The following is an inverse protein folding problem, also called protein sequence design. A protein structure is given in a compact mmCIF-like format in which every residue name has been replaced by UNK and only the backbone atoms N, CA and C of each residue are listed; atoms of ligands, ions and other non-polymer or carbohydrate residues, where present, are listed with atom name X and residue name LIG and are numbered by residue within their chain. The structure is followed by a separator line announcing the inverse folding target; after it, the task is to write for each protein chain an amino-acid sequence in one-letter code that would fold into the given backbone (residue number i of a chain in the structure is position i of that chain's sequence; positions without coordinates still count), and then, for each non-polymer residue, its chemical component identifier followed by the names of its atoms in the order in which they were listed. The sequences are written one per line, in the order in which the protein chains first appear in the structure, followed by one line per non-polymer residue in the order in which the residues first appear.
data_IF_540249263508
#
_entry.id   IF_540249263508
#
_cell.length_a   1.000
_cell.length_b   1.000
_cell.length_c   1.000
_cell.angle_alpha   90.00
_cell.angle_beta   90.00
_cell.angle_gamma   90.00
#
_symmetry.space_group_name_H-M   'P 1'
#
loop_
_entity.id
_entity.type
_entity.pdbx_description
1 polymer ?
#
# COMPACT_ATOMS: atom_id res chain seq x y z
N UNK A 1 -10.22 -35.06 47.94
CA UNK A 1 -10.83 -35.77 46.34
C UNK A 1 -9.93 -34.83 45.42
N UNK A 2 -9.04 -35.14 44.97
CA UNK A 2 -7.94 -34.77 43.59
C UNK A 2 -9.17 -34.35 42.52
N UNK A 3 -8.61 -33.44 41.69
CA UNK A 3 -9.08 -33.29 40.49
C UNK A 3 -8.38 -33.95 39.27
N UNK A 4 -9.26 -35.08 38.31
CA UNK A 4 -8.66 -35.78 37.32
C UNK A 4 -8.03 -34.36 35.93
N UNK A 5 -6.37 -34.90 36.19
CA UNK A 5 -5.85 -33.84 34.90
C UNK A 5 -6.52 -34.79 33.66
N UNK A 6 -6.90 -33.15 32.93
CA UNK A 6 -7.12 -33.34 31.25
C UNK A 6 -6.59 -34.21 30.45
N UNK A 7 -6.40 -35.14 29.84
CA UNK A 7 -4.94 -35.28 28.55
C UNK A 7 -5.67 -34.51 28.04
N UNK A 8 -4.30 -34.05 26.69
CA UNK A 8 -4.09 -33.27 25.86
C UNK A 8 -3.82 -34.12 25.14
N UNK A 9 -4.83 -34.39 23.83
CA UNK A 9 -4.42 -35.00 22.91
C UNK A 9 -3.89 -34.09 21.70
N UNK A 10 -2.38 -34.25 21.34
CA UNK A 10 -1.69 -34.03 20.26
C UNK A 10 -2.45 -34.09 18.57
N UNK A 11 -2.97 -33.50 17.88
CA UNK A 11 -3.11 -33.66 16.65
C UNK A 11 -1.83 -33.82 15.93
N UNK A 12 -1.56 -34.43 15.41
CA UNK A 12 -0.35 -35.14 14.25
C UNK A 12 -1.58 -34.90 13.00
N UNK A 13 -0.82 -33.79 12.44
CA UNK A 13 -0.93 -33.31 10.92
C UNK A 13 0.11 -34.59 9.94
N UNK A 14 -0.44 -35.34 9.51
CA UNK A 14 0.35 -35.98 8.23
C UNK A 14 0.29 -35.36 6.95
N UNK A 15 1.23 -35.05 6.61
CA UNK A 15 1.64 -33.96 5.25
C UNK A 15 1.93 -35.48 4.49
N UNK A 16 0.97 -35.57 3.43
CA UNK A 16 1.05 -35.73 2.10
C UNK A 16 1.32 -35.61 1.27
N UNK A 17 2.53 -35.60 0.92
CA UNK A 17 3.02 -34.64 -0.69
C UNK A 17 2.38 -34.69 -1.85
N UNK A 18 1.63 -33.87 -2.45
CA UNK A 18 0.97 -34.16 -4.14
C UNK A 18 1.84 -34.34 -4.77
N UNK A 19 2.31 -35.88 -5.55
CA UNK A 19 3.24 -35.93 -6.37
C UNK A 19 2.53 -35.31 -7.94
N UNK A 20 2.72 -34.07 -8.24
CA UNK A 20 2.66 -33.32 -9.73
C UNK A 20 3.93 -33.98 -10.73
N UNK A 21 2.83 -34.69 -11.62
CA UNK A 21 3.71 -35.09 -12.55
C UNK A 21 4.51 -33.74 -13.18
N UNK A 22 5.72 -33.89 -13.35
CA UNK A 22 5.99 -32.53 -14.62
C UNK A 22 6.68 -33.49 -15.67
N UNK A 23 5.56 -33.09 -16.59
CA UNK A 23 5.53 -33.08 -17.89
C UNK A 23 5.91 -31.43 -18.68
N UNK A 24 7.00 -31.04 -18.21
CA UNK A 24 7.77 -29.82 -18.75
C UNK A 24 8.07 -30.24 -20.19
N UNK A 25 7.39 -30.26 -21.47
CA UNK A 25 7.48 -30.26 -22.96
C UNK A 25 9.06 -28.94 -23.12
N UNK A 26 9.80 -29.54 -23.17
CA UNK A 26 11.47 -28.54 -23.81
C UNK A 26 10.96 -27.93 -25.25
N UNK A 27 10.25 -27.09 -25.70
CA UNK A 27 10.70 -26.56 -26.78
C UNK A 27 11.73 -25.86 -27.27
N UNK A 28 11.90 -26.94 -28.06
CA UNK A 28 13.34 -26.95 -29.07
C UNK A 28 13.62 -25.36 -29.52
N UNK A 29 14.31 -24.52 -29.42
CA UNK A 29 14.66 -23.17 -29.64
C UNK A 29 14.92 -23.32 -30.74
N UNK A 30 14.44 -22.82 -32.23
CA UNK A 30 14.53 -22.55 -33.64
C UNK A 30 15.21 -21.64 -33.85
N UNK A 31 16.62 -21.59 -33.60
CA UNK A 31 17.35 -19.96 -34.09
C UNK A 31 16.82 -19.52 -35.68
N UNK A 32 15.86 -18.68 -35.29
CA UNK A 32 16.07 -18.39 -36.53
C UNK A 32 16.99 -16.93 -37.16
N UNK A 33 17.63 -17.57 -37.76
CA UNK A 33 18.81 -16.81 -38.55
C UNK A 33 18.57 -15.46 -39.39
N UNK A 34 17.64 -13.84 -38.38
CA UNK A 34 17.49 -13.06 -39.45
C UNK A 34 18.75 -12.27 -39.60
N UNK A 35 19.34 -12.56 -41.31
CA UNK A 35 20.28 -11.99 -41.71
C UNK A 35 20.21 -10.46 -41.78
N UNK A 36 20.93 -9.55 -40.63
CA UNK A 36 20.79 -8.33 -40.55
C UNK A 36 21.88 -7.59 -41.74
N UNK A 37 21.32 -6.95 -42.82
CA UNK A 37 21.57 -6.12 -43.82
C UNK A 37 21.26 -4.97 -43.34
N UNK A 38 21.91 -4.17 -43.17
CA UNK A 38 22.66 -2.47 -43.32
C UNK A 38 21.59 -1.61 -42.10
N UNK A 39 22.01 -1.59 -41.06
CA UNK A 39 21.77 -0.20 -40.09
C UNK A 39 22.83 0.44 -40.46
N UNK A 40 22.16 1.27 -40.77
CA UNK A 40 23.44 2.83 -41.11
C UNK A 40 23.35 3.24 -39.50
N UNK A 41 24.42 4.09 -39.17
CA UNK A 41 24.65 4.62 -37.90
C UNK A 41 23.84 5.53 -37.42
N UNK A 42 22.71 5.60 -36.76
CA UNK A 42 21.74 6.76 -35.84
C UNK A 42 22.95 7.61 -35.42
N UNK A 43 22.68 8.68 -35.64
CA UNK A 43 23.28 9.75 -34.67
C UNK A 43 22.88 10.07 -33.47
N UNK A 44 23.34 9.40 -32.03
CA UNK A 44 22.53 10.42 -31.08
C UNK A 44 22.41 11.39 -30.71
N UNK A 45 21.21 12.02 -30.77
CA UNK A 45 21.26 13.28 -29.67
C UNK A 45 20.78 13.35 -28.67
N UNK A 46 21.58 14.43 -27.94
CA UNK A 46 21.02 14.20 -26.41
C UNK A 46 19.60 14.77 -26.31
N UNK A 47 18.62 14.49 -25.69
CA UNK A 47 17.07 14.38 -25.62
C UNK A 47 16.51 14.16 -24.52
N UNK A 48 17.27 13.79 -23.33
CA UNK A 48 16.95 13.57 -21.73
C UNK A 48 16.38 14.53 -21.24
N UNK A 49 16.93 15.48 -20.74
CA UNK A 49 17.28 16.32 -19.63
C UNK A 49 16.22 17.27 -19.78
N UNK A 50 15.19 17.82 -21.07
CA UNK A 50 13.95 18.89 -21.04
C UNK A 50 12.86 18.12 -20.54
N UNK A 51 12.76 16.44 -20.67
CA UNK A 51 11.59 16.19 -20.59
C UNK A 51 11.21 15.92 -18.58
N UNK A 52 12.25 15.73 -18.34
CA UNK A 52 11.70 15.42 -16.88
C UNK A 52 11.67 17.00 -16.23
N UNK A 53 12.65 18.28 -16.93
CA UNK A 53 11.94 19.21 -15.92
C UNK A 53 10.48 20.00 -15.90
N UNK A 54 9.78 19.37 -17.21
CA UNK A 54 8.37 19.75 -17.50
C UNK A 54 7.81 18.59 -16.90
N UNK A 55 8.12 17.87 -16.77
CA UNK A 55 6.30 16.63 -15.87
C UNK A 55 7.24 17.07 -14.86
N UNK A 56 8.33 17.43 -13.95
CA UNK A 56 7.97 17.64 -12.67
C UNK A 56 7.85 18.75 -12.01
N UNK A 57 7.55 20.12 -12.90
CA UNK A 57 6.90 21.40 -13.00
C UNK A 57 5.38 20.91 -12.86
N UNK A 58 5.16 20.21 -13.94
CA UNK A 58 3.59 20.03 -13.62
C UNK A 58 2.88 19.62 -12.47
N UNK A 59 3.74 18.55 -12.49
CA UNK A 59 3.33 17.71 -10.48
C UNK A 59 3.23 18.70 -9.80
N UNK A 60 4.76 19.74 -9.80
CA UNK A 60 4.18 20.58 -8.54
C UNK A 60 2.89 21.78 -8.85
N UNK A 61 2.67 21.88 -9.97
CA UNK A 61 1.75 22.79 -10.48
C UNK A 61 0.73 22.10 -9.87
N UNK A 62 0.33 21.14 -10.31
CA UNK A 62 -1.13 20.54 -9.88
C UNK A 62 -1.40 20.19 -7.79
N UNK A 63 0.06 19.54 -7.30
CA UNK A 63 0.19 19.85 -6.09
C UNK A 63 -0.66 21.08 -5.52
N UNK A 64 -0.13 22.27 -6.33
CA UNK A 64 -0.40 23.44 -5.48
C UNK A 64 -1.63 23.54 -5.79
N UNK A 65 -2.24 23.03 -6.87
CA UNK A 65 -3.76 23.56 -6.85
C UNK A 65 -4.61 22.64 -5.88
N UNK A 66 -4.07 21.49 -5.50
CA UNK A 66 -5.25 20.35 -4.45
C UNK A 66 -5.51 21.50 -3.07
N UNK A 67 -6.64 21.04 -2.21
CA UNK A 67 -6.75 22.02 -1.35
C UNK A 67 -6.00 21.39 -0.10
N UNK A 68 -5.89 22.00 1.08
CA UNK A 68 -4.88 22.34 2.24
C UNK A 68 -5.47 21.24 3.31
N UNK A 69 -4.85 20.56 3.91
CA UNK A 69 -6.07 19.41 4.89
C UNK A 69 -5.58 20.47 6.24
N UNK A 70 -7.01 20.70 6.64
CA UNK A 70 -7.93 21.25 7.94
C UNK A 70 -7.11 20.26 9.33
N UNK A 71 -6.59 19.56 9.81
CA UNK A 71 -6.52 18.48 10.48
C UNK A 71 -7.23 18.91 11.41
N UNK A 72 -7.80 19.71 12.04
CA UNK A 72 -8.28 20.14 13.35
C UNK A 72 -9.80 20.21 12.85
N UNK A 73 -10.44 19.88 11.23
CA UNK A 73 -11.87 19.79 10.97
C UNK A 73 -12.72 18.82 11.99
N UNK A 74 -13.78 18.89 12.52
CA UNK A 74 -14.78 18.87 13.03
C UNK A 74 -14.68 17.01 12.79
N UNK A 75 -14.84 16.71 11.50
CA UNK A 75 -15.59 15.59 10.79
C UNK A 75 -14.18 15.01 11.20
N UNK A 76 -13.01 15.48 11.07
CA UNK A 76 -11.64 14.02 11.50
C UNK A 76 -11.30 13.93 13.13
N UNK A 77 -12.07 15.26 14.24
CA UNK A 77 -12.19 14.09 15.42
C UNK A 77 -13.08 13.34 15.51
N UNK A 78 -14.66 13.57 15.08
CA UNK A 78 -15.66 12.32 15.15
C UNK A 78 -15.51 11.28 14.57
N UNK A 79 -14.80 10.95 13.73
CA UNK A 79 -14.38 9.84 13.28
C UNK A 79 -12.78 8.84 13.86
N UNK A 80 -12.12 9.85 14.54
CA UNK A 80 -11.02 9.37 15.33
C UNK A 80 -11.76 8.90 16.46
N UNK A 81 -12.79 9.80 16.69
CA UNK A 81 -13.13 9.26 18.50
C UNK A 81 -14.05 7.91 18.40
N UNK A 82 -14.58 7.68 16.62
CA UNK A 82 -15.67 6.60 16.45
C UNK A 82 -14.48 5.84 16.71
N UNK A 83 -13.57 5.34 15.59
CA UNK A 83 -12.36 4.66 15.68
C UNK A 83 -11.82 3.89 17.10
N UNK A 84 -11.74 5.29 18.20
CA UNK A 84 -10.96 4.95 19.46
C UNK A 84 -12.23 3.98 20.23
N UNK A 85 -13.44 4.14 20.09
CA UNK A 85 -14.80 3.50 20.78
C UNK A 85 -14.97 2.11 20.41
N UNK A 86 -14.84 1.64 19.11
CA UNK A 86 -14.76 0.53 18.63
C UNK A 86 -13.31 -0.45 19.01
N UNK A 87 -12.29 0.55 19.12
CA UNK A 87 -11.04 -0.79 19.83
C UNK A 87 -11.60 -0.90 21.51
N UNK A 88 -11.47 -2.40 21.76
CA UNK A 88 -10.67 -3.13 22.52
C UNK A 88 -9.45 -2.36 23.58
N UNK A 89 -8.68 -1.87 22.85
CA UNK A 89 -7.49 -1.49 23.87
C UNK A 89 -7.65 0.14 23.68
N UNK A 90 -7.09 0.82 24.83
CA UNK A 90 -7.32 2.11 25.06
C UNK A 90 -6.44 2.74 24.01
N UNK A 91 -6.44 3.88 23.39
CA UNK A 91 -5.51 4.59 22.62
C UNK A 91 -4.02 4.38 23.38
N UNK A 92 -3.69 3.86 22.69
CA UNK A 92 -1.81 4.16 22.91
C UNK A 92 -0.89 4.85 22.22
N UNK A 93 -1.67 5.99 21.35
CA UNK A 93 -0.98 6.87 20.59
C UNK A 93 -0.25 8.11 21.63
N UNK A 94 0.44 8.49 21.50
CA UNK A 94 0.66 9.97 21.95
C UNK A 94 -0.20 10.76 21.31
N UNK A 95 -1.00 11.73 22.99
CA UNK A 95 -1.71 12.98 22.68
C UNK A 95 -1.38 14.14 21.59
N UNK A 96 0.15 14.07 21.16
CA UNK A 96 0.50 14.99 20.00
C UNK A 96 0.06 14.38 18.55
N UNK A 97 -0.25 13.45 18.72
CA UNK A 97 -0.61 12.90 17.10
C UNK A 97 -2.22 13.71 16.88
N UNK A 98 -1.69 13.91 15.66
CA UNK A 98 -2.93 14.02 14.94
C UNK A 98 -4.22 13.67 14.58
N UNK A 99 -5.73 13.92 14.08
CA UNK A 99 -6.55 12.92 14.34
C UNK A 99 -6.48 12.34 13.15
N UNK A 100 -6.18 13.06 12.21
CA UNK A 100 -5.83 12.75 10.58
C UNK A 100 -5.27 11.16 10.85
N UNK A 101 -4.24 11.34 11.34
CA UNK A 101 -3.00 10.41 11.35
C UNK A 101 -3.49 9.23 12.11
N UNK A 102 -4.24 9.48 13.33
CA UNK A 102 -4.97 8.35 14.05
C UNK A 102 -6.02 7.58 12.84
N UNK A 103 -6.57 7.91 12.16
CA UNK A 103 -7.44 7.86 11.47
C UNK A 103 -6.78 7.03 10.12
N UNK A 104 -5.92 7.32 9.64
CA UNK A 104 -4.50 6.75 8.44
C UNK A 104 -4.08 5.53 9.25
N UNK A 105 -3.58 5.59 10.60
CA UNK A 105 -3.30 4.50 10.87
C UNK A 105 -3.71 3.43 11.18
N UNK A 106 -5.39 3.59 11.99
CA UNK A 106 -5.83 2.44 12.12
C UNK A 106 -6.52 2.23 10.53
N UNK A 107 -6.27 2.85 9.46
CA UNK A 107 -6.66 1.95 8.13
C UNK A 107 -5.45 1.17 7.62
N UNK A 108 -4.40 1.53 7.97
CA UNK A 108 -2.91 0.78 7.81
C UNK A 108 -3.31 -0.39 8.73
N UNK A 109 -3.74 -0.61 9.55
CA UNK A 109 -3.88 -1.93 10.56
C UNK A 109 -5.14 -2.63 10.20
N UNK A 110 -6.30 -2.38 9.60
CA UNK A 110 -7.42 -2.68 9.01
C UNK A 110 -6.99 -3.85 7.91
N UNK A 111 -7.30 -5.19 8.31
CA UNK A 111 -6.83 -6.13 7.40
C UNK A 111 -7.99 -6.66 6.06
N UNK A 112 -9.37 -5.79 6.29
CA UNK A 112 -10.12 -5.92 5.60
C UNK A 112 -9.44 -5.34 4.22
N UNK A 113 -8.69 -4.59 4.01
CA UNK A 113 -8.19 -3.34 2.78
C UNK A 113 -7.36 -4.29 2.01
N UNK A 114 -6.80 -5.12 2.81
CA UNK A 114 -5.72 -6.40 2.09
C UNK A 114 -4.09 -5.74 2.62
N UNK A 115 -3.04 -6.19 2.33
CA UNK A 115 -1.65 -6.13 2.53
C UNK A 115 -1.33 -4.46 3.05
N UNK A 116 -0.94 -4.23 3.74
CA UNK A 116 -0.25 -2.92 3.90
C UNK A 116 1.28 -2.34 3.61
N UNK A 117 1.82 -3.41 3.31
CA UNK A 117 3.53 -3.84 3.35
C UNK A 117 3.58 -3.34 1.28
N UNK A 118 4.24 -2.42 0.63
CA UNK A 118 4.95 -2.40 -0.63
C UNK A 118 3.87 -1.32 -1.64
N UNK A 119 3.00 -0.48 -0.76
CA UNK A 119 2.63 0.61 -1.14
C UNK A 119 1.88 1.40 -0.69
N UNK A 120 2.14 2.83 -1.47
CA UNK A 120 1.46 3.97 -0.36
C UNK A 120 -0.25 3.63 -0.16
N UNK A 121 -0.50 4.61 0.83
CA UNK A 121 -1.99 4.98 1.19
C UNK A 121 -2.55 4.91 0.29
N UNK A 122 -2.85 5.81 -0.76
CA UNK A 122 -3.59 5.54 -1.66
C UNK A 122 -3.53 4.83 -2.76
N UNK A 123 -2.53 4.22 -3.48
CA UNK A 123 -2.76 2.92 -3.93
C UNK A 123 -3.31 1.91 -3.33
N UNK A 124 -3.27 1.77 -2.16
CA UNK A 124 -3.80 0.28 -1.33
C UNK A 124 -5.42 0.84 -1.11
N UNK A 125 -5.79 2.35 -0.80
CA UNK A 125 -7.32 2.31 -0.87
C UNK A 125 -7.87 2.31 -2.27
N UNK A 126 -7.08 3.09 -3.27
CA UNK A 126 -7.68 2.25 -5.35
C UNK A 126 -7.80 1.10 -5.09
N UNK A 127 -6.47 0.02 -4.38
CA UNK A 127 -6.92 -1.37 -4.52
C UNK A 127 -7.98 -2.04 -3.84
N UNK A 128 -8.10 -1.86 -2.93
CA UNK A 128 -9.35 -1.80 -2.47
C UNK A 128 -10.63 -1.72 -2.59
N UNK A 129 -10.80 -0.08 -3.62
CA UNK A 129 -12.45 0.07 -3.97
C UNK A 129 -12.17 -0.69 -5.15
N UNK A 130 -11.28 -1.18 -5.96
CA UNK A 130 -11.28 -1.79 -7.10
C UNK A 130 -11.75 -3.10 -6.72
N UNK A 131 -11.35 -3.77 -5.26
CA UNK A 131 -11.61 -5.36 -5.31
C UNK A 131 -13.63 -5.02 -4.46
N UNK A 132 -13.79 -3.90 -4.55
CA UNK A 132 -15.76 -3.66 -4.32
C UNK A 132 -15.40 -3.78 -2.41
N UNK A 133 -14.25 -3.70 -1.71
CA UNK A 133 -14.34 -3.86 -0.14
C UNK A 133 -14.68 -2.44 0.43
N UNK A 134 -14.93 -1.32 0.05
CA UNK A 134 -15.32 -0.16 0.42
C UNK A 134 -14.39 0.59 1.31
N UNK A 135 -13.81 1.04 1.18
CA UNK A 135 -12.48 1.68 1.89
C UNK A 135 -13.15 3.09 2.39
N UNK A 136 -13.33 3.57 3.58
CA UNK A 136 -13.69 4.56 3.92
C UNK A 136 -13.40 5.95 3.33
N UNK A 137 -14.22 7.06 2.92
CA UNK A 137 -14.12 7.56 1.89
C UNK A 137 -12.90 9.40 2.08
N UNK A 138 -12.99 9.30 3.66
CA UNK A 138 -12.48 10.21 4.23
C UNK A 138 -11.06 10.12 4.26
N UNK A 139 -10.18 8.60 4.05
CA UNK A 139 -9.08 8.17 4.01
C UNK A 139 -8.71 8.75 2.87
N UNK A 140 -9.49 8.91 1.72
CA UNK A 140 -9.41 8.89 0.25
C UNK A 140 -9.02 10.35 0.57
N UNK A 141 -10.31 11.49 0.96
CA UNK A 141 -10.70 12.92 1.24
C UNK A 141 -8.95 13.29 1.73
N UNK A 142 -8.33 12.52 2.83
CA UNK A 142 -6.84 13.43 3.36
C UNK A 142 -6.26 12.99 2.70
N UNK A 143 -5.75 11.95 1.79
CA UNK A 143 -4.84 11.51 0.95
C UNK A 143 -4.73 12.34 -0.46
N UNK A 144 -6.04 13.05 -0.85
CA UNK A 144 -6.15 14.23 -1.88
C UNK A 144 -5.62 15.56 -1.58
N UNK A 145 -5.13 15.37 -0.37
CA UNK A 145 -4.73 17.25 0.03
C UNK A 145 -3.65 17.29 -0.50
N UNK A 146 -2.87 18.59 -0.19
CA UNK A 146 -1.21 19.01 -0.20
C UNK A 146 -0.75 18.28 0.38
N UNK A 147 -1.01 18.53 1.41
CA UNK A 147 0.20 17.28 2.40
C UNK A 147 -0.18 15.89 2.54
N UNK A 148 -1.20 15.54 2.25
CA UNK A 148 -1.50 14.30 1.88
C UNK A 148 -0.56 13.35 0.85
N UNK A 149 -0.18 13.89 -0.63
CA UNK A 149 0.03 13.56 -1.41
C UNK A 149 1.78 14.34 -1.37
N UNK A 150 2.50 14.83 -0.55
CA UNK A 150 3.89 15.97 -0.60
C UNK A 150 4.44 14.84 0.94
N UNK A 151 3.71 14.59 2.27
CA UNK A 151 4.17 14.39 3.30
C UNK A 151 4.45 13.16 3.52
N UNK A 152 5.22 12.34 3.89
CA UNK A 152 5.58 10.87 4.13
C UNK A 152 4.57 10.30 5.10
N UNK A 153 4.49 11.30 6.32
CA UNK A 153 3.85 10.77 7.37
C UNK A 153 2.50 10.67 6.99
N UNK A 154 1.36 11.47 6.13
CA UNK A 154 0.45 11.23 5.42
C UNK A 154 0.19 10.02 3.99
N UNK A 155 1.42 10.62 3.49
CA UNK A 155 1.52 9.37 2.09
C UNK A 155 1.70 7.84 2.43
N UNK A 156 2.76 7.86 3.13
CA UNK A 156 2.90 6.59 3.03
C UNK A 156 2.61 6.05 4.18
N UNK A 157 2.53 3.97 4.37
CA UNK A 157 1.97 3.32 5.10
C UNK A 157 2.50 3.41 6.62
N UNK A 158 2.15 3.24 7.75
CA UNK A 158 2.74 3.53 8.99
C UNK A 158 3.94 2.35 9.39
N UNK A 159 4.18 1.15 8.36
CA UNK A 159 5.66 0.54 8.49
C UNK A 159 6.73 1.17 7.78
N UNK A 160 6.06 2.47 7.07
CA UNK A 160 7.51 2.73 5.78
C UNK A 160 8.34 2.90 6.67
N UNK A 161 9.78 2.50 6.23
CA UNK A 161 11.05 2.76 7.06
C UNK A 161 11.49 2.05 8.30
N UNK A 162 10.28 1.04 9.04
CA UNK A 162 10.44 0.30 10.28
C UNK A 162 11.34 -0.85 9.83
N UNK A 163 11.02 -1.32 8.45
CA UNK A 163 11.30 -2.71 8.12
C UNK A 163 12.73 -2.83 7.99
N UNK A 164 13.85 -3.06 9.10
CA UNK A 164 15.06 -3.47 8.56
C UNK A 164 15.51 -4.96 8.06
#
# INVERSE_FOLDING_TARGET
MAPKAAKQTSLSFKSTKPNVKKDFKVVKQQQNDLKVKDIKPVKQEPIETTIFDELEKEEAAEIESLPDLDPSETIYLEEAQKIAEQSIAPDVHPEDVNNCEKILKNFDFTVDFGPVVGLTRLERWNRAQKLGLNPPALVKQILETKQGTTEDVYKQNYLFGQLV
#
